data_IF_594659964972
#
_entry.id   IF_594659964972
#
_cell.length_a   1.000
_cell.length_b   1.000
_cell.length_c   1.000
_cell.angle_alpha   90.00
_cell.angle_beta   90.00
_cell.angle_gamma   90.00
#
_symmetry.space_group_name_H-M   'P 1'
#
loop_
_entity.id
_entity.type
_entity.pdbx_description
1 polymer ?
#
# COMPACT_ATOMS: atom_id res chain seq x y z
N UNK A 1 11.40 20.14 5.46
CA UNK A 1 10.42 19.35 5.63
C UNK A 1 10.26 18.12 5.24
N UNK A 2 11.48 17.74 5.70
CA UNK A 2 12.37 16.06 5.55
C UNK A 2 11.62 15.05 6.28
N UNK A 3 11.17 14.35 5.26
CA UNK A 3 10.36 13.25 5.46
C UNK A 3 11.79 11.98 5.07
N UNK A 4 12.43 11.35 6.33
CA UNK A 4 13.78 10.67 5.78
C UNK A 4 13.04 9.37 5.14
N UNK A 5 13.17 9.29 4.15
CA UNK A 5 12.67 8.17 2.94
C UNK A 5 13.09 6.83 3.48
N UNK A 6 13.00 6.10 4.31
CA UNK A 6 13.39 4.76 5.04
C UNK A 6 13.34 3.89 3.50
N UNK A 7 14.01 3.53 2.47
CA UNK A 7 14.32 2.01 2.03
C UNK A 7 12.83 0.92 2.03
N UNK A 8 11.96 1.58 2.00
CA UNK A 8 10.93 0.06 2.48
C UNK A 8 10.54 -0.20 0.65
N UNK A 9 11.31 -1.85 0.22
CA UNK A 9 10.82 -1.95 -0.83
C UNK A 9 9.91 -2.76 -0.84
N UNK A 10 8.81 -2.29 -1.96
CA UNK A 10 7.76 -2.81 -2.06
C UNK A 10 7.87 -4.08 -2.33
N UNK A 11 7.03 -5.47 -1.61
CA UNK A 11 7.25 -6.47 -2.36
C UNK A 11 5.86 -6.65 -4.28
N UNK A 12 6.93 -7.59 -4.52
CA UNK A 12 6.03 -7.64 -6.03
C UNK A 12 4.69 -7.71 -6.00
N UNK A 13 3.80 -6.91 -6.39
CA UNK A 13 2.28 -7.08 -6.31
C UNK A 13 1.67 -6.34 -5.44
N UNK A 14 2.05 -5.28 -4.87
CA UNK A 14 2.54 -4.27 -3.54
C UNK A 14 2.91 -2.87 -4.29
N UNK A 15 2.18 -1.65 -3.74
CA UNK A 15 2.63 -0.35 -4.17
C UNK A 15 3.21 0.30 -3.05
N UNK A 16 2.48 -0.04 -1.73
CA UNK A 16 2.48 0.26 -0.20
C UNK A 16 2.62 -0.55 0.24
N UNK A 17 3.56 -0.67 1.18
CA UNK A 17 3.94 -1.43 1.97
C UNK A 17 2.70 -1.62 3.59
N UNK A 18 1.66 -2.56 3.91
CA UNK A 18 1.21 -2.46 5.12
C UNK A 18 1.61 -1.82 6.16
N UNK A 19 3.25 -1.66 6.37
CA UNK A 19 3.98 -1.28 7.61
C UNK A 19 4.50 0.14 7.42
N UNK A 20 4.56 1.13 6.18
CA UNK A 20 4.01 2.54 6.00
C UNK A 20 2.62 2.85 6.11
N UNK A 21 1.59 1.95 5.28
CA UNK A 21 0.53 2.46 4.91
C UNK A 21 -0.18 2.73 6.82
N UNK A 22 0.31 2.17 7.93
CA UNK A 22 -0.28 1.68 9.01
C UNK A 22 0.27 3.10 9.95
N UNK A 23 1.23 3.50 9.62
CA UNK A 23 1.91 5.02 10.50
C UNK A 23 1.51 6.01 10.10
N UNK A 24 0.59 6.03 8.86
CA UNK A 24 -0.21 7.06 8.88
C UNK A 24 -1.30 7.14 9.44
N UNK A 25 -2.04 5.83 9.84
CA UNK A 25 -3.33 5.82 10.71
C UNK A 25 -2.91 6.08 12.32
N UNK A 26 -3.60 6.91 13.05
CA UNK A 26 -3.42 7.49 14.32
C UNK A 26 -4.19 6.35 15.12
N UNK A 27 -4.58 6.19 15.21
CA UNK A 27 -5.24 4.97 15.96
C UNK A 27 -6.31 3.99 15.29
N UNK A 28 -6.25 2.72 14.68
CA UNK A 28 -6.99 2.22 14.41
C UNK A 28 -8.45 1.16 15.50
N UNK A 29 -9.36 2.39 15.22
CA UNK A 29 -10.53 2.05 16.27
C UNK A 29 -11.69 0.06 16.19
N UNK A 30 -11.19 -0.27 15.18
CA UNK A 30 -11.74 -1.24 15.00
C UNK A 30 -10.61 -2.61 14.11
N UNK A 31 -11.18 -3.80 13.49
CA UNK A 31 -10.74 -4.68 13.84
C UNK A 31 -9.27 -4.59 12.45
N UNK A 32 -8.02 -4.39 13.53
CA UNK A 32 -6.91 -4.03 12.33
C UNK A 32 -6.44 -4.93 11.05
N UNK A 33 -7.22 -6.49 11.24
CA UNK A 33 -6.75 -7.55 10.22
C UNK A 33 -7.64 -7.14 9.19
N UNK A 34 -9.08 -6.83 9.04
CA UNK A 34 -9.92 -6.39 7.81
C UNK A 34 -9.64 -5.28 7.49
N UNK A 35 -8.57 -4.03 8.34
CA UNK A 35 -8.54 -2.71 7.56
C UNK A 35 -7.27 -3.24 6.53
N UNK A 36 -6.15 -4.09 7.20
CA UNK A 36 -5.14 -4.90 6.59
C UNK A 36 -5.34 -5.43 4.96
N UNK A 37 -6.29 -6.34 5.39
CA UNK A 37 -6.89 -6.96 4.17
C UNK A 37 -7.48 -5.72 3.15
N UNK A 38 -8.54 -5.22 3.00
CA UNK A 38 -8.91 -4.09 2.48
C UNK A 38 -7.98 -3.10 1.92
N UNK A 39 -6.74 -2.88 2.40
CA UNK A 39 -6.03 -2.21 2.20
C UNK A 39 -5.11 -2.98 1.01
N UNK A 40 -4.69 -3.71 1.07
CA UNK A 40 -4.10 -4.84 0.20
C UNK A 40 -4.83 -5.40 -0.92
N UNK A 41 -5.95 -5.17 -0.67
CA UNK A 41 -6.92 -5.95 -1.86
C UNK A 41 -7.14 -4.29 -2.72
N UNK A 42 -7.18 -3.28 -2.48
CA UNK A 42 -6.74 -1.76 -3.19
C UNK A 42 -5.40 -1.79 -3.75
N UNK A 43 -4.69 -1.75 -2.62
CA UNK A 43 -3.47 -1.36 -3.16
C UNK A 43 -3.04 -2.75 -4.44
N UNK A 44 -3.35 -3.75 -4.39
CA UNK A 44 -3.29 -4.84 -5.53
C UNK A 44 -3.80 -4.26 -6.10
N UNK A 45 -5.13 -3.71 -6.83
CA UNK A 45 -6.16 -3.29 -7.68
C UNK A 45 -4.92 -1.84 -8.21
N UNK A 46 -4.60 -1.30 -7.44
CA UNK A 46 -3.98 0.10 -7.98
C UNK A 46 -2.41 -0.50 -8.38
N UNK A 47 -1.79 -1.43 -8.24
CA UNK A 47 -0.44 -2.07 -9.23
C UNK A 47 -0.76 -2.72 -10.35
N UNK A 48 -1.95 -3.36 -10.42
CA UNK A 48 -2.41 -4.03 -11.34
C UNK A 48 -2.85 -3.11 -12.44
N UNK A 49 -3.44 -1.86 -11.67
CA UNK A 49 -3.62 -0.56 -13.10
C UNK A 49 -2.90 0.15 -13.62
N UNK A 50 -1.42 0.07 -12.71
CA UNK A 50 -0.41 0.96 -13.23
C UNK A 50 -0.04 -0.14 -14.25
N UNK A 51 0.62 -1.15 -14.14
CA UNK A 51 0.89 -2.29 -15.23
C UNK A 51 -0.08 -2.25 -16.46
N UNK A 52 -1.28 -2.80 -16.31
CA UNK A 52 -2.64 -1.62 -17.30
C UNK A 52 -2.39 -1.23 -18.37
N UNK A 53 -2.10 0.45 -17.79
CA UNK A 53 -1.81 1.65 -18.69
C UNK A 53 -0.25 1.40 -18.85
N UNK A 54 0.60 0.58 -18.79
CA UNK A 54 2.03 0.72 -19.18
C UNK A 54 1.91 -0.55 -20.32
N UNK A 55 1.15 -1.10 -20.51
CA UNK A 55 1.48 -2.38 -21.17
C UNK A 55 0.39 -2.69 -21.83
N UNK A 56 -0.77 -2.08 -22.05
CA UNK A 56 -1.99 -1.93 -22.82
C UNK A 56 -1.95 -0.81 -23.96
N UNK A 57 -0.99 -0.50 -24.54
CA UNK A 57 -0.99 0.25 -25.25
C UNK A 57 -0.13 -0.29 -26.86
#
# INVERSE_FOLDING_TARGET
MDQEQKKIVPKPGECIPWEVKRQEYPKIVGDEEVLKKTWQEVDQLAYTYVWHVLLSF
#
